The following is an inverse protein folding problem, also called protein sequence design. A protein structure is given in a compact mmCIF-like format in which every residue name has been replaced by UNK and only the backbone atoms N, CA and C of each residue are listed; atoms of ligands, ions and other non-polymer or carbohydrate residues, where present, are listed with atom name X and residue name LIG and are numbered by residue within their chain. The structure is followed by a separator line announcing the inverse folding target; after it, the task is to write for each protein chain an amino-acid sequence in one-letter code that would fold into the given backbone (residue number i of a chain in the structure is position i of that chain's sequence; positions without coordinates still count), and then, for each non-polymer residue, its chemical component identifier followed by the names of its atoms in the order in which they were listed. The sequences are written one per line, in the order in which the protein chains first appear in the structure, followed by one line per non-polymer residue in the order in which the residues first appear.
data_IF_267264092710
#
_entry.id   IF_267264092710
#
_cell.length_a   1.000
_cell.length_b   1.000
_cell.length_c   1.000
_cell.angle_alpha   90.00
_cell.angle_beta   90.00
_cell.angle_gamma   90.00
#
_symmetry.space_group_name_H-M   'P 1'
#
loop_
_entity.id
_entity.type
_entity.pdbx_description
1 polymer ?
#
# COMPACT_ATOMS: atom_id res chain seq x y z
N UNK A 1 -57.36 -37.08 -59.22
CA UNK A 1 -57.63 -36.25 -57.84
C UNK A 1 -56.48 -36.87 -57.11
N UNK A 2 -55.47 -35.87 -56.71
CA UNK A 2 -53.87 -36.18 -56.02
C UNK A 2 -54.10 -35.53 -54.90
N UNK A 3 -55.17 -35.99 -53.60
CA UNK A 3 -54.89 -35.39 -52.05
C UNK A 3 -54.16 -36.27 -51.90
N UNK A 4 -52.88 -36.18 -51.17
CA UNK A 4 -51.75 -37.16 -50.56
C UNK A 4 -50.59 -36.63 -50.29
N UNK A 5 -50.31 -36.07 -51.39
CA UNK A 5 -49.00 -35.14 -51.46
C UNK A 5 -48.14 -34.41 -50.70
N UNK A 6 -49.29 -33.55 -50.58
CA UNK A 6 -49.45 -32.41 -49.92
C UNK A 6 -49.60 -32.03 -48.54
N UNK A 7 -49.87 -32.83 -47.38
CA UNK A 7 -49.99 -32.95 -46.49
C UNK A 7 -49.21 -33.44 -45.51
N UNK A 8 -48.04 -34.34 -46.12
CA UNK A 8 -46.72 -35.18 -45.79
C UNK A 8 -45.66 -33.81 -45.56
N UNK A 9 -45.60 -32.96 -46.93
CA UNK A 9 -44.69 -31.35 -46.91
C UNK A 9 -44.93 -30.64 -45.53
N UNK A 10 -46.39 -30.51 -44.99
CA UNK A 10 -46.58 -29.81 -43.99
C UNK A 10 -46.25 -30.02 -42.58
N UNK A 11 -46.55 -31.18 -42.39
CA UNK A 11 -46.02 -31.73 -40.97
C UNK A 11 -44.47 -32.44 -41.03
N UNK A 12 -43.63 -32.32 -41.88
CA UNK A 12 -42.71 -32.40 -42.20
C UNK A 12 -41.67 -31.01 -41.76
N UNK A 13 -42.18 -30.35 -42.44
CA UNK A 13 -41.93 -28.55 -42.37
C UNK A 13 -41.96 -28.31 -40.76
N UNK A 14 -43.23 -28.50 -40.10
CA UNK A 14 -43.52 -28.34 -38.73
C UNK A 14 -42.98 -29.10 -37.68
N UNK A 15 -42.21 -30.37 -38.06
CA UNK A 15 -41.35 -31.26 -37.12
C UNK A 15 -40.28 -30.68 -37.69
N UNK A 16 -39.32 -30.43 -38.63
CA UNK A 16 -37.96 -29.56 -38.71
C UNK A 16 -38.17 -28.42 -38.27
N UNK A 17 -38.89 -27.24 -38.17
CA UNK A 17 -39.05 -26.30 -37.51
C UNK A 17 -38.81 -26.64 -36.24
N UNK A 18 -39.66 -27.72 -35.35
CA UNK A 18 -39.17 -27.92 -34.11
C UNK A 18 -38.11 -28.41 -33.47
N UNK A 19 -37.15 -29.55 -34.33
CA UNK A 19 -36.04 -29.53 -34.23
C UNK A 19 -34.93 -28.61 -34.15
N UNK A 20 -35.47 -27.80 -35.25
CA UNK A 20 -34.24 -26.54 -35.36
C UNK A 20 -34.51 -25.45 -34.08
N UNK A 21 -35.51 -25.40 -33.52
CA UNK A 21 -35.99 -25.07 -32.40
C UNK A 21 -35.21 -25.13 -30.94
N UNK A 22 -35.29 -27.02 -31.10
CA UNK A 22 -34.82 -27.13 -30.04
C UNK A 22 -33.34 -27.36 -29.98
N UNK A 23 -32.62 -27.59 -31.00
CA UNK A 23 -31.73 -27.46 -31.46
C UNK A 23 -31.17 -25.83 -30.97
N UNK A 24 -31.17 -24.93 -31.32
CA UNK A 24 -30.83 -23.25 -31.18
C UNK A 24 -31.15 -23.48 -29.77
N UNK A 25 -32.34 -23.92 -29.23
CA UNK A 25 -32.13 -23.68 -27.83
C UNK A 25 -31.35 -24.62 -26.98
N UNK A 26 -30.78 -25.70 -27.23
CA UNK A 26 -30.08 -26.61 -26.62
C UNK A 26 -28.49 -25.67 -26.78
N UNK A 27 -28.30 -25.10 -27.89
CA UNK A 27 -26.87 -24.37 -28.19
C UNK A 27 -26.80 -23.29 -27.46
N UNK A 28 -27.82 -22.60 -27.54
CA UNK A 28 -27.59 -21.16 -26.48
C UNK A 28 -27.57 -21.95 -24.93
N UNK A 29 -28.34 -22.71 -24.70
CA UNK A 29 -27.97 -23.23 -23.50
C UNK A 29 -26.69 -23.70 -23.06
N UNK A 30 -25.99 -23.62 -23.51
CA UNK A 30 -24.90 -24.39 -23.38
C UNK A 30 -23.90 -23.56 -23.24
N UNK A 31 -24.14 -22.60 -24.12
CA UNK A 31 -23.32 -21.12 -24.32
C UNK A 31 -23.87 -20.10 -23.16
N UNK A 32 -25.01 -19.96 -22.85
CA UNK A 32 -25.18 -19.47 -21.28
C UNK A 32 -24.75 -20.28 -19.84
N UNK A 33 -24.41 -21.47 -20.12
CA UNK A 33 -24.27 -22.32 -19.06
C UNK A 33 -22.48 -21.95 -18.75
N UNK A 34 -21.55 -22.37 -19.80
CA UNK A 34 -20.50 -21.67 -19.84
C UNK A 34 -20.09 -20.61 -19.17
N UNK A 35 -20.90 -19.30 -20.33
CA UNK A 35 -20.67 -18.15 -19.87
C UNK A 35 -20.85 -17.60 -17.98
N UNK A 36 -21.93 -18.25 -17.51
CA UNK A 36 -22.69 -18.22 -16.02
C UNK A 36 -21.28 -19.24 -15.47
N UNK A 37 -20.67 -20.24 -15.44
CA UNK A 37 -19.75 -20.44 -14.69
C UNK A 37 -18.43 -19.78 -14.99
N UNK A 38 -18.00 -19.36 -16.27
CA UNK A 38 -16.87 -18.87 -16.17
C UNK A 38 -17.24 -17.00 -15.03
N UNK A 39 -18.11 -16.57 -15.35
CA UNK A 39 -18.18 -15.39 -14.52
C UNK A 39 -18.57 -15.74 -12.88
N UNK A 40 -19.35 -16.50 -12.59
CA UNK A 40 -19.49 -17.13 -11.34
C UNK A 40 -18.06 -17.57 -10.93
N UNK A 41 -16.98 -18.16 -11.28
CA UNK A 41 -15.24 -18.35 -11.54
C UNK A 41 -14.59 -16.99 -11.51
N UNK A 42 -14.48 -15.79 -12.33
CA UNK A 42 -13.79 -14.86 -11.81
C UNK A 42 -14.40 -14.09 -11.00
N UNK A 43 -15.61 -14.02 -10.36
CA UNK A 43 -16.26 -13.62 -9.63
C UNK A 43 -15.97 -13.92 -7.90
N UNK A 44 -16.25 -15.09 -8.15
CA UNK A 44 -15.41 -15.60 -6.70
C UNK A 44 -13.50 -15.70 -6.40
N UNK A 45 -13.05 -15.91 -7.35
CA UNK A 45 -11.45 -14.99 -7.14
C UNK A 45 -11.30 -13.75 -7.08
N UNK A 46 -12.17 -13.13 -7.88
CA UNK A 46 -12.16 -11.10 -7.22
C UNK A 46 -12.64 -11.14 -5.53
N UNK A 47 -13.41 -11.97 -5.16
CA UNK A 47 -14.08 -11.80 -4.20
C UNK A 47 -12.96 -12.60 -3.13
N UNK A 48 -12.14 -13.47 -3.23
CA UNK A 48 -11.13 -13.70 -2.52
C UNK A 48 -10.23 -13.63 -2.31
N UNK A 49 -9.70 -12.62 -3.61
CA UNK A 49 -8.43 -11.55 -3.91
C UNK A 49 -9.24 -10.15 -2.79
N UNK A 50 -10.03 -9.49 -3.01
CA UNK A 50 -10.48 -8.31 -2.14
C UNK A 50 -10.75 -8.70 -0.57
N UNK A 51 -10.57 -10.27 -0.32
CA UNK A 51 -10.66 -10.43 1.31
C UNK A 51 -8.91 -10.55 1.43
N UNK A 52 -8.69 -11.03 0.80
CA UNK A 52 -7.32 -11.35 0.93
C UNK A 52 -6.39 -10.17 0.92
N UNK A 53 -6.40 -8.95 0.77
CA UNK A 53 -6.11 -7.74 0.41
C UNK A 53 -6.54 -6.96 1.48
N UNK A 54 -7.50 -7.19 1.77
CA UNK A 54 -8.86 -6.27 3.12
C UNK A 54 -7.48 -7.10 4.75
N UNK A 55 -7.07 -8.64 4.52
CA UNK A 55 -7.12 -8.77 5.95
C UNK A 55 -5.25 -8.33 5.79
N UNK A 56 -4.26 -8.06 4.51
CA UNK A 56 -3.21 -7.97 4.52
C UNK A 56 -3.01 -6.45 5.16
N UNK A 57 -3.72 -5.25 4.74
CA UNK A 57 -3.71 -4.06 4.96
C UNK A 57 -4.33 -3.69 6.12
N UNK A 58 -5.10 -4.59 6.57
CA UNK A 58 -5.71 -4.78 8.31
C UNK A 58 -4.01 -5.14 9.22
N UNK A 59 -3.31 -5.86 8.95
CA UNK A 59 -2.00 -6.37 8.90
C UNK A 59 -1.27 -5.14 9.21
N UNK A 60 -0.99 -4.51 8.19
CA UNK A 60 -0.23 -3.29 8.11
C UNK A 60 -0.80 -2.12 9.23
N UNK A 61 -1.92 -1.73 8.87
CA UNK A 61 -2.20 -1.05 10.15
C UNK A 61 -1.99 -0.98 11.32
N UNK A 62 -2.42 -2.56 12.28
CA UNK A 62 -1.67 -2.98 13.20
C UNK A 62 0.00 -2.95 13.36
N UNK A 63 0.15 -3.21 12.92
CA UNK A 63 1.88 -2.52 12.51
C UNK A 63 2.16 -1.47 12.96
N UNK A 64 1.47 -0.50 12.02
CA UNK A 64 1.65 0.83 12.16
C UNK A 64 1.43 1.35 13.37
N UNK A 65 0.55 0.85 14.34
CA UNK A 65 -0.24 1.26 15.34
C UNK A 65 0.74 1.79 16.29
N UNK A 66 0.55 3.57 16.49
CA UNK A 66 1.92 4.09 17.34
C UNK A 66 1.51 3.53 18.88
N UNK A 67 0.36 3.00 19.52
CA UNK A 67 0.90 2.12 20.77
C UNK A 67 1.48 1.14 20.90
N UNK A 68 1.40 0.36 19.80
CA UNK A 68 2.53 -1.18 19.77
C UNK A 68 3.86 -0.77 19.15
N UNK A 69 3.87 0.30 18.86
CA UNK A 69 5.08 0.92 18.49
C UNK A 69 5.96 1.35 19.54
N UNK A 70 5.25 2.12 20.26
CA UNK A 70 5.67 2.88 21.69
C UNK A 70 6.01 1.42 22.52
N UNK A 71 5.43 0.35 22.79
CA UNK A 71 5.35 -0.40 23.63
C UNK A 71 6.62 -1.35 23.27
N UNK A 72 6.95 -1.48 21.77
CA UNK A 72 8.19 -2.02 20.92
C UNK A 72 9.74 -1.40 21.27
N UNK A 73 9.59 -0.17 21.61
CA UNK A 73 10.73 0.56 21.30
C UNK A 73 10.89 0.76 22.99
N UNK A 74 10.16 0.71 23.71
CA UNK A 74 10.55 0.68 24.90
C UNK A 74 11.07 -0.67 25.98
N UNK A 75 9.97 -1.33 24.89
CA UNK A 75 10.65 -3.10 25.48
C UNK A 75 11.87 -3.54 24.94
N UNK A 76 12.37 -3.28 24.06
CA UNK A 76 13.40 -3.22 23.26
C UNK A 76 13.51 -4.69 22.92
N UNK A 77 12.75 -5.59 22.88
CA UNK A 77 12.65 -6.98 21.99
C UNK A 77 12.15 -6.89 21.01
N UNK A 78 12.70 -8.25 20.61
CA UNK A 78 11.78 -8.25 18.87
C UNK A 78 11.90 -7.20 17.41
N UNK A 79 12.69 -6.45 17.38
CA UNK A 79 12.78 -5.17 16.33
C UNK A 79 12.94 -5.93 14.91
N UNK A 80 13.87 -7.33 14.75
CA UNK A 80 14.13 -8.11 13.96
C UNK A 80 12.70 -8.59 13.07
N UNK A 81 12.29 -9.36 14.20
CA UNK A 81 11.05 -10.16 13.75
C UNK A 81 10.18 -8.81 13.19
N UNK A 82 9.69 -7.79 14.19
CA UNK A 82 8.94 -6.82 13.42
C UNK A 82 9.01 -6.36 12.30
N UNK A 83 10.73 -5.85 11.42
CA UNK A 83 10.83 -5.57 10.15
C UNK A 83 10.64 -6.50 9.29
N UNK A 84 10.89 -7.53 9.70
CA UNK A 84 10.62 -9.09 8.58
C UNK A 84 9.15 -9.15 8.20
N UNK A 85 8.38 -8.75 9.45
CA UNK A 85 7.05 -9.33 9.43
C UNK A 85 6.40 -7.72 8.62
N UNK A 86 7.03 -6.58 8.78
CA UNK A 86 6.24 -5.30 7.93
C UNK A 86 6.89 -5.45 6.63
N UNK A 87 7.64 -6.20 6.28
CA UNK A 87 8.62 -6.50 5.25
C UNK A 87 7.85 -7.61 3.99
N UNK A 88 7.18 -8.25 4.81
CA UNK A 88 6.55 -9.64 4.25
C UNK A 88 4.88 -8.55 4.11
N UNK A 89 4.71 -7.97 4.58
CA UNK A 89 3.20 -7.39 4.73
C UNK A 89 3.14 -6.76 3.48
N UNK A 90 4.17 -5.28 3.86
CA UNK A 90 4.60 -4.84 2.32
C UNK A 90 4.46 -5.36 0.94
N UNK A 91 5.06 -6.53 1.09
CA UNK A 91 5.44 -7.28 -0.29
C UNK A 91 4.10 -8.09 -0.67
N UNK A 92 3.71 -8.69 0.70
CA UNK A 92 2.62 -9.20 0.30
C UNK A 92 1.02 -8.09 -0.37
N UNK A 93 1.05 -6.88 -0.18
CA UNK A 93 0.25 -6.07 -0.70
C UNK A 93 0.59 -5.85 -1.64
N UNK A 94 1.69 -5.35 -2.20
CA UNK A 94 2.22 -5.29 -3.63
C UNK A 94 1.54 -6.35 -4.62
N UNK A 95 2.25 -7.40 -4.12
CA UNK A 95 2.34 -8.77 -4.95
C UNK A 95 0.45 -8.88 -5.38
N UNK A 96 -0.30 -8.38 -4.62
CA UNK A 96 -1.79 -8.23 -4.59
C UNK A 96 -2.03 -7.16 -5.69
N UNK A 97 -1.40 -6.40 -5.31
CA UNK A 97 -1.71 -4.66 -6.25
C UNK A 97 -0.97 -5.34 -8.16
N UNK A 98 -1.99 -4.45 -8.84
CA UNK A 98 -2.02 -4.14 -10.26
C UNK A 98 -0.63 -3.13 -10.19
N UNK A 99 0.67 -3.24 -10.95
CA UNK A 99 1.49 -2.26 -11.64
C UNK A 99 0.91 -0.97 -12.33
N UNK A 100 0.04 -1.79 -13.12
CA UNK A 100 -1.13 -0.79 -14.25
C UNK A 100 -1.74 0.09 -13.62
N UNK A 101 -2.54 -0.31 -12.95
CA UNK A 101 -3.50 0.26 -12.61
C UNK A 101 -2.87 1.89 -11.03
N UNK A 102 -3.83 3.04 -11.63
CA UNK A 102 -3.81 4.11 -11.06
C UNK A 102 -3.52 4.76 -9.72
N UNK A 103 -4.69 3.60 -9.37
CA UNK A 103 -4.86 3.75 -7.63
C UNK A 103 -4.65 2.18 -7.07
N UNK A 104 -3.92 1.35 -7.70
CA UNK A 104 -2.80 0.28 -7.10
C UNK A 104 -1.98 1.01 -7.24
N UNK A 105 -1.09 1.70 -8.45
CA UNK A 105 -0.08 2.79 -8.13
C UNK A 105 0.02 3.95 -6.97
N UNK A 106 -1.03 4.62 -7.08
CA UNK A 106 -1.16 5.15 -5.95
C UNK A 106 -0.70 4.73 -3.81
N UNK A 107 -1.67 3.15 -4.11
CA UNK A 107 -1.65 2.71 -2.89
C UNK A 107 -0.40 2.16 -3.17
N UNK A 108 0.40 1.68 -3.61
CA UNK A 108 1.59 1.21 -3.39
C UNK A 108 2.73 2.50 -3.16
N UNK A 109 2.44 3.52 -3.33
CA UNK A 109 3.51 4.72 -2.82
C UNK A 109 3.29 4.96 -1.83
N UNK A 110 1.95 4.97 -1.31
CA UNK A 110 1.56 5.44 0.07
C UNK A 110 1.81 4.22 1.11
N UNK A 111 2.01 3.23 0.67
CA UNK A 111 2.34 1.74 1.88
C UNK A 111 3.89 1.99 1.67
N UNK A 112 4.45 2.23 0.81
CA UNK A 112 6.32 2.32 0.91
C UNK A 112 6.43 3.54 1.69
N UNK A 113 6.13 4.74 1.15
CA UNK A 113 6.36 5.94 1.89
C UNK A 113 6.09 5.64 3.90
N UNK A 114 4.56 4.46 3.88
CA UNK A 114 4.47 4.37 5.55
C UNK A 114 5.19 3.00 5.65
N UNK A 115 6.05 2.49 5.50
CA UNK A 115 7.44 1.66 5.54
C UNK A 115 8.41 2.37 5.58
N UNK A 116 8.79 3.04 5.31
CA UNK A 116 9.95 4.35 5.30
C UNK A 116 9.94 5.14 6.67
N UNK A 117 8.54 5.69 6.96
CA UNK A 117 8.56 6.29 8.07
C UNK A 117 8.27 5.49 9.24
N UNK A 118 7.89 4.35 9.07
CA UNK A 118 7.80 3.44 10.24
C UNK A 118 9.20 3.26 10.51
N UNK A 119 10.24 2.75 9.59
CA UNK A 119 11.42 2.45 9.92
C UNK A 119 12.50 3.76 10.42
N UNK A 120 12.11 4.88 9.70
CA UNK A 120 12.46 5.85 10.12
C UNK A 120 12.29 6.45 11.87
N UNK A 121 11.20 5.60 12.12
CA UNK A 121 10.64 6.07 13.53
C UNK A 121 11.39 5.14 14.26
N UNK A 122 11.64 4.02 14.13
CA UNK A 122 12.22 3.18 14.98
C UNK A 122 13.45 3.13 14.90
N UNK A 123 14.39 3.70 13.87
CA UNK A 123 15.81 4.06 14.14
C UNK A 123 15.93 5.54 14.80
N UNK A 124 15.19 6.53 14.84
CA UNK A 124 15.52 7.51 15.34
C UNK A 124 15.04 7.66 16.83
N UNK A 125 14.26 6.20 17.58
CA UNK A 125 14.13 6.09 18.71
C UNK A 125 15.38 5.31 18.91
N UNK A 126 16.21 4.42 17.93
CA UNK A 126 17.13 3.48 18.86
C UNK A 126 18.52 4.38 18.53
N UNK A 127 18.09 5.68 18.13
CA UNK A 127 19.36 6.81 18.50
C UNK A 127 19.38 7.51 19.50
N UNK A 128 17.76 7.56 19.42
CA UNK A 128 17.78 8.53 21.10
C UNK A 128 18.43 7.92 22.26
N UNK A 129 17.36 6.61 22.35
CA UNK A 129 17.93 5.37 22.92
C UNK A 129 19.54 5.34 23.18
N UNK A 130 20.53 5.10 22.44
CA UNK A 130 21.75 4.49 22.35
C UNK A 130 22.50 5.51 22.77
N UNK A 131 22.26 6.79 22.39
CA UNK A 131 23.19 7.69 22.66
C UNK A 131 22.81 8.08 24.12
N UNK A 132 21.33 8.14 24.14
CA UNK A 132 21.36 8.66 26.12
C UNK A 132 21.98 7.32 27.55
N UNK A 133 22.45 6.63 26.42
CA UNK A 133 23.33 5.93 27.75
C UNK A 133 24.54 6.05 27.55
N UNK A 134 25.01 7.13 27.04
CA UNK A 134 26.77 7.03 27.32
C UNK A 134 26.87 7.80 28.47
N UNK A 135 27.73 7.95 29.38
CA UNK A 135 28.00 8.84 30.61
C UNK A 135 29.10 10.12 30.46
N UNK A 136 30.02 9.73 29.08
CA UNK A 136 30.59 11.14 28.80
C UNK A 136 30.16 11.38 27.33
N UNK A 137 31.00 12.35 27.24
CA UNK A 137 31.44 13.44 26.03
C UNK A 137 32.01 11.79 24.88
N UNK A 138 32.59 11.61 24.92
CA UNK A 138 33.66 10.97 24.06
C UNK A 138 32.63 9.16 23.32
N UNK A 139 32.25 9.12 24.66
CA UNK A 139 31.06 7.75 24.52
C UNK A 139 29.69 8.20 23.98
N UNK A 140 29.58 9.46 23.96
CA UNK A 140 27.95 9.96 23.18
C UNK A 140 28.82 10.00 21.42
N UNK A 141 30.37 10.53 21.37
CA UNK A 141 30.58 10.43 19.83
C UNK A 141 30.59 9.18 19.53
N UNK A 142 31.28 8.47 19.92
CA UNK A 142 31.45 7.10 19.50
C UNK A 142 29.78 5.79 19.79
N UNK A 143 29.18 6.33 20.05
CA UNK A 143 27.70 6.01 19.92
C UNK A 143 26.89 6.22 18.99
N UNK A 144 27.06 7.49 18.80
CA UNK A 144 26.73 8.66 17.57
C UNK A 144 27.23 7.53 15.88
N UNK A 145 28.50 7.75 16.02
CA UNK A 145 29.06 7.07 15.00
C UNK A 145 28.47 5.28 14.58
N UNK A 146 28.71 4.97 15.28
CA UNK A 146 28.10 3.26 15.42
C UNK A 146 26.49 3.36 15.27
N UNK A 147 25.44 4.41 15.55
CA UNK A 147 24.07 4.24 15.46
C UNK A 147 24.33 5.00 13.62
N UNK A 148 24.79 6.18 13.68
CA UNK A 148 25.05 6.46 12.01
C UNK A 148 25.39 4.98 10.82
N UNK A 149 25.84 4.59 11.27
CA UNK A 149 26.16 3.18 10.57
C UNK A 149 25.26 2.08 10.49
N UNK A 150 24.19 2.11 11.48
CA UNK A 150 23.46 1.23 11.36
C UNK A 150 22.40 1.56 10.45
N UNK A 151 22.06 3.17 10.61
CA UNK A 151 21.19 3.71 9.98
C UNK A 151 20.81 2.99 8.33
N UNK A 152 19.36 2.40 7.72
CA UNK A 152 19.28 2.44 6.54
C UNK A 152 18.42 3.19 5.62
N UNK A 153 17.80 4.09 6.59
CA UNK A 153 16.93 5.35 6.18
C UNK A 153 17.59 6.44 5.54
N UNK A 154 17.53 6.91 4.50
CA UNK A 154 17.88 8.25 3.68
C UNK A 154 17.23 9.60 4.61
N UNK A 155 15.44 9.15 4.50
CA UNK A 155 15.05 10.21 5.37
C UNK A 155 15.33 10.98 6.93
N UNK A 156 15.66 9.65 7.80
CA UNK A 156 16.34 9.83 8.85
C UNK A 156 18.23 10.83 9.10
N UNK A 157 18.73 10.46 7.84
CA UNK A 157 20.00 11.31 7.33
C UNK A 157 19.77 12.39 6.88
N UNK A 158 19.30 12.63 6.01
CA UNK A 158 19.00 14.33 5.40
C UNK A 158 18.41 14.71 6.75
N UNK A 159 17.35 14.29 7.67
CA UNK A 159 16.83 14.94 8.71
C UNK A 159 17.78 15.58 10.05
N UNK A 160 18.90 14.67 10.14
CA UNK A 160 20.25 14.68 10.63
C UNK A 160 20.62 15.82 10.06
N UNK A 161 21.18 15.87 9.33
CA UNK A 161 22.26 16.37 7.95
C UNK A 161 21.15 18.44 8.12
N UNK A 162 20.20 18.21 8.26
CA UNK A 162 19.45 19.47 8.13
C UNK A 162 19.20 19.87 9.47
N UNK A 163 19.27 18.90 10.89
CA UNK A 163 19.92 19.59 12.53
C UNK A 163 20.62 20.79 11.85
N UNK A 164 22.21 19.67 11.50
CA UNK A 164 23.64 19.81 11.95
C UNK A 164 23.20 22.01 11.10
N UNK A 165 22.89 21.49 9.60
CA UNK A 165 23.07 23.16 8.88
C UNK A 165 22.41 24.15 9.61
N UNK A 166 21.31 23.46 10.07
CA UNK A 166 19.88 24.82 10.64
C UNK A 166 20.87 25.40 11.94
N UNK A 167 22.11 24.38 12.49
CA UNK A 167 22.60 24.60 13.80
C UNK A 167 23.64 25.66 13.61
N UNK A 168 24.61 24.90 12.31
CA UNK A 168 26.01 25.81 12.21
C UNK A 168 25.63 27.17 11.28
N UNK A 169 24.33 27.48 11.11
CA UNK A 169 24.21 28.58 10.38
C UNK A 169 25.52 29.39 9.65
N UNK A 170 25.19 29.05 7.86
CA UNK A 170 25.95 29.80 6.83
C UNK A 170 26.94 28.62 6.37
N UNK A 171 26.54 27.38 5.86
CA UNK A 171 26.86 27.41 3.94
C UNK A 171 25.95 26.52 3.84
N UNK A 172 24.69 27.63 2.71
CA UNK A 172 24.21 27.27 1.94
C UNK A 172 24.76 25.66 1.02
N UNK A 173 24.63 25.07 0.91
CA UNK A 173 25.00 23.62 -0.09
C UNK A 173 23.58 23.33 -0.58
N UNK A 174 23.54 23.81 -1.96
CA UNK A 174 22.61 23.09 -2.78
C UNK A 174 21.58 22.11 -2.17
N UNK A 175 20.38 22.09 -3.08
CA UNK A 175 19.69 20.70 -3.10
C UNK A 175 20.56 19.93 -4.47
N UNK A 176 21.06 19.11 -4.15
CA UNK A 176 22.36 18.39 -4.74
C UNK A 176 21.45 16.88 -4.94
N UNK A 177 20.56 16.54 -6.18
CA UNK A 177 19.82 15.29 -6.27
C UNK A 177 20.67 14.28 -5.93
N UNK A 178 19.62 13.12 -5.68
CA UNK A 178 20.62 11.64 -5.30
C UNK A 178 21.67 11.28 -4.36
N UNK A 179 22.20 12.23 -3.10
CA UNK A 179 23.36 11.66 -2.93
C UNK A 179 23.20 10.31 -1.88
N UNK A 180 24.16 9.23 -2.58
CA UNK A 180 24.01 7.71 -2.48
C UNK A 180 23.64 7.62 -0.42
N UNK A 181 23.43 6.38 -0.31
CA UNK A 181 23.03 6.44 1.62
C UNK A 181 24.59 6.31 2.25
N UNK A 182 25.81 6.10 1.55
CA UNK A 182 27.18 5.57 2.00
C UNK A 182 27.29 7.41 2.24
N UNK A 183 27.34 8.42 1.48
CA UNK A 183 27.79 9.87 1.22
C UNK A 183 26.81 10.58 2.40
N UNK A 184 25.39 10.44 2.14
CA UNK A 184 24.88 10.40 3.34
C UNK A 184 25.01 10.30 4.85
N UNK A 185 25.97 9.14 5.05
CA UNK A 185 26.17 8.49 6.37
C UNK A 185 27.78 9.40 6.19
N UNK A 186 28.25 9.35 5.68
CA UNK A 186 29.35 10.41 5.72
C UNK A 186 29.30 11.67 6.21
N UNK A 187 28.53 12.23 5.59
CA UNK A 187 27.79 13.81 5.55
C UNK A 187 27.94 13.88 7.13
N UNK A 188 26.61 13.00 7.52
CA UNK A 188 26.31 13.55 8.87
C UNK A 188 27.10 12.78 9.92
N UNK A 189 28.06 11.95 9.72
CA UNK A 189 29.53 12.16 10.65
C UNK A 189 30.16 13.22 10.18
N UNK A 190 30.67 13.74 9.16
CA UNK A 190 31.32 15.15 9.15
C UNK A 190 30.28 16.03 9.53
N UNK A 191 29.11 16.42 9.39
CA UNK A 191 28.70 17.59 10.07
C UNK A 191 28.95 17.11 11.60
N UNK A 192 29.12 16.50 12.38
CA UNK A 192 28.58 16.26 14.05
C UNK A 192 30.20 15.90 14.19
N UNK A 193 31.11 16.00 13.82
CA UNK A 193 32.30 15.53 14.10
C UNK A 193 32.77 16.12 15.14
N UNK A 194 33.21 15.70 16.59
CA UNK A 194 33.88 15.88 17.79
C UNK A 194 32.59 16.85 18.84
N UNK A 195 31.36 17.32 18.00
CA UNK A 195 30.81 18.31 18.74
C UNK A 195 29.58 17.51 19.35
N UNK A 196 29.93 17.38 20.82
CA UNK A 196 28.70 16.52 21.74
C UNK A 196 27.98 17.45 22.70
N UNK A 197 27.96 18.29 21.98
CA UNK A 197 26.81 19.85 22.26
C UNK A 197 25.72 19.89 21.21
N UNK A 198 26.27 19.50 20.13
CA UNK A 198 25.35 19.65 18.90
C UNK A 198 24.55 17.95 18.93
N UNK A 199 25.26 17.18 19.39
CA UNK A 199 24.50 15.70 18.83
C UNK A 199 23.67 15.62 20.35
N UNK A 200 24.06 16.08 21.74
CA UNK A 200 23.32 16.35 22.59
C UNK A 200 21.51 17.53 21.75
N UNK A 201 21.73 18.35 21.26
CA UNK A 201 20.89 19.46 20.82
C UNK A 201 19.93 18.25 19.71
N UNK A 202 20.63 17.46 19.05
CA UNK A 202 20.05 16.87 17.89
C UNK A 202 19.36 15.95 18.40
N UNK A 203 19.40 15.20 19.70
CA UNK A 203 18.69 13.84 20.75
C UNK A 203 17.56 14.87 20.97
N UNK A 204 17.48 16.46 21.24
CA UNK A 204 15.95 17.02 21.86
C UNK A 204 15.38 16.94 20.49
N UNK A 205 15.75 17.04 19.49
CA UNK A 205 15.52 17.51 18.16
C UNK A 205 14.87 16.17 17.39
N UNK A 206 15.31 15.63 17.68
CA UNK A 206 14.77 13.83 17.54
C UNK A 206 13.12 13.66 18.12
N UNK A 207 12.60 14.74 19.08
CA UNK A 207 11.38 14.00 20.07
C UNK A 207 10.48 14.34 19.13
N UNK A 208 11.00 16.02 18.41
CA UNK A 208 9.98 16.55 17.26
C UNK A 208 10.21 16.18 16.16
N UNK A 209 11.14 14.94 15.99
CA UNK A 209 10.38 14.22 14.86
C UNK A 209 9.95 12.92 15.21
N UNK A 210 10.07 12.47 16.11
CA UNK A 210 9.36 11.24 16.36
C UNK A 210 7.66 11.72 16.58
N UNK A 211 7.30 12.87 16.88
CA UNK A 211 6.27 13.55 17.07
C UNK A 211 5.65 13.69 15.40
N UNK A 212 6.30 14.30 14.71
CA UNK A 212 6.10 14.42 13.66
C UNK A 212 6.14 13.15 12.47
N UNK A 213 7.26 12.17 12.88
CA UNK A 213 6.34 10.87 12.26
C UNK A 213 5.24 10.41 12.80
N UNK A 214 4.86 10.12 14.24
CA UNK A 214 3.54 9.99 14.41
C UNK A 214 2.29 10.56 13.66
N UNK A 215 2.63 12.01 13.46
CA UNK A 215 1.54 12.17 12.84
C UNK A 215 1.23 12.10 11.02
N UNK A 216 2.43 12.20 10.24
CA UNK A 216 2.57 11.33 9.16
C UNK A 216 2.18 9.74 9.14
N UNK A 217 2.31 8.64 10.04
CA UNK A 217 1.74 7.62 10.05
C UNK A 217 0.53 7.54 10.12
N UNK A 218 0.32 8.67 11.37
CA UNK A 218 -1.45 8.60 10.84
C UNK A 218 -1.91 9.48 9.77
N UNK A 219 -1.70 10.50 8.85
CA UNK A 219 -2.11 10.73 7.61
C UNK A 219 -1.91 9.92 6.71
N UNK A 220 -0.96 8.99 6.20
CA UNK A 220 -0.81 8.35 5.71
C UNK A 220 -1.52 7.11 5.73
N UNK A 221 -2.06 6.22 6.80
CA UNK A 221 -2.65 5.89 7.68
C UNK A 221 -4.58 5.88 6.52
N UNK A 222 -4.44 7.13 7.40
CA UNK A 222 -5.95 7.92 6.45
C UNK A 222 -6.18 7.69 5.06
N UNK A 223 -5.01 8.19 4.34
CA UNK A 223 -4.74 8.05 2.58
C UNK A 223 -4.88 6.61 2.28
N UNK A 224 -4.34 5.32 2.82
CA UNK A 224 -4.35 4.08 2.40
C UNK A 224 -6.02 3.82 2.71
N UNK A 225 -6.75 4.05 3.82
CA UNK A 225 -7.66 3.88 4.10
C UNK A 225 -8.77 4.63 2.93
N UNK A 226 -8.53 5.34 2.79
CA UNK A 226 -9.09 6.26 1.63
C UNK A 226 -9.60 5.42 0.51
N UNK A 227 -8.17 5.20 -0.11
CA UNK A 227 -7.48 4.23 -1.37
C UNK A 227 -8.06 3.09 -1.65
N UNK A 228 -7.98 2.62 -0.16
CA UNK A 228 -8.67 0.58 -0.20
C UNK A 228 -10.11 0.74 -0.29
N UNK A 229 -10.77 1.70 0.72
CA UNK A 229 -12.18 1.58 0.45
C UNK A 229 -12.80 2.16 -0.75
N UNK A 230 -11.86 3.13 -1.40
CA UNK A 230 -12.34 3.34 -3.15
C UNK A 230 -12.11 2.09 -3.20
N UNK A 231 -11.34 1.64 -3.97
CA UNK A 231 -10.71 0.70 -4.27
C UNK A 231 -11.63 -1.25 -4.45
N UNK A 232 -11.36 -1.08 -3.19
CA UNK A 232 -12.63 -2.56 -2.58
C UNK A 232 -14.37 -2.11 -3.45
N UNK A 233 -14.66 -0.85 -3.24
CA UNK A 233 -15.92 -0.53 -3.56
C UNK A 233 -16.38 -0.78 -5.04
N UNK A 234 -15.13 -0.20 -5.75
CA UNK A 234 -14.80 -0.27 -7.29
C UNK A 234 -15.42 -1.37 -7.87
N UNK A 235 -14.07 -2.77 -7.08
CA UNK A 235 -13.94 -3.55 -7.98
C UNK A 235 -15.30 -4.36 -7.46
N UNK A 236 -16.32 -4.48 -6.07
CA UNK A 236 -17.37 -4.85 -5.40
C UNK A 236 -18.16 -4.24 -6.70
N UNK A 237 -18.31 -3.00 -7.15
CA UNK A 237 -19.58 -2.89 -8.17
C UNK A 237 -19.14 -3.49 -9.77
N UNK A 238 -17.68 -3.60 -10.06
CA UNK A 238 -17.25 -4.33 -11.31
C UNK A 238 -18.19 -5.96 -11.14
N UNK A 239 -17.74 -6.56 -10.14
CA UNK A 239 -18.05 -7.90 -9.85
C UNK A 239 -20.09 -7.58 -10.43
N UNK A 240 -20.40 -6.88 -9.54
CA UNK A 240 -22.10 -6.74 -9.41
C UNK A 240 -22.17 -6.50 -11.10
N UNK A 241 -22.06 -5.52 -12.14
CA UNK A 241 -22.10 -5.10 -13.13
C UNK A 241 -21.90 -6.19 -14.02
N UNK A 242 -20.95 -6.79 -14.50
CA UNK A 242 -20.11 -7.77 -14.88
C UNK A 242 -21.31 -9.00 -14.60
N UNK A 243 -21.39 -9.54 -13.48
CA UNK A 243 -22.61 -10.29 -13.19
C UNK A 243 -24.16 -9.95 -14.03
N UNK A 244 -24.76 -8.91 -13.92
CA UNK A 244 -25.63 -8.54 -14.70
C UNK A 244 -25.48 -8.55 -16.40
N UNK A 245 -24.40 -8.32 -16.56
CA UNK A 245 -24.86 -7.32 -17.83
C UNK A 245 -23.24 -7.81 -18.59
N UNK A 246 -22.76 -8.74 -18.43
CA UNK A 246 -21.88 -9.20 -19.28
C UNK A 246 -22.11 -9.53 -20.97
N UNK A 247 -21.10 -9.12 -22.01
CA UNK A 247 -19.58 -8.21 -21.78
C UNK A 247 -19.90 -6.69 -22.22
N UNK A 248 -20.39 -5.60 -21.36
CA UNK A 248 -20.57 -4.39 -21.47
C UNK A 248 -19.50 -3.49 -21.05
N UNK A 249 -18.95 -2.81 -21.30
CA UNK A 249 -18.10 -2.20 -20.87
C UNK A 249 -18.57 -1.67 -19.44
N UNK A 250 -17.60 -1.75 -18.66
CA UNK A 250 -17.69 -1.13 -17.22
C UNK A 250 -16.65 0.21 -17.24
N UNK A 251 -16.91 0.87 -16.86
CA UNK A 251 -16.20 2.62 -17.21
C UNK A 251 -15.84 2.85 -15.26
N UNK A 252 -14.34 1.97 -15.36
CA UNK A 252 -13.60 2.00 -14.25
C UNK A 252 -13.75 3.51 -13.60
N UNK A 253 -12.93 4.53 -14.52
CA UNK A 253 -12.86 6.04 -14.81
C UNK A 253 -13.90 6.62 -13.70
N UNK A 254 -15.25 6.63 -14.44
CA UNK A 254 -16.20 7.11 -13.95
C UNK A 254 -16.90 6.85 -12.66
N UNK A 255 -16.29 5.72 -12.21
CA UNK A 255 -16.67 4.91 -10.97
C UNK A 255 -15.94 5.52 -9.89
N UNK A 256 -14.70 5.19 -10.26
CA UNK A 256 -13.66 6.02 -9.05
C UNK A 256 -13.74 7.19 -8.94
N UNK A 257 -14.19 8.46 -9.77
CA UNK A 257 -14.45 9.49 -9.66
C UNK A 257 -15.84 9.92 -8.62
N UNK A 258 -17.12 9.12 -8.96
CA UNK A 258 -18.04 9.04 -8.33
C UNK A 258 -17.90 8.69 -6.81
N UNK A 259 -16.97 7.68 -6.79
CA UNK A 259 -17.07 7.09 -5.12
C UNK A 259 -16.15 8.35 -4.58
N UNK A 260 -15.02 8.84 -5.43
CA UNK A 260 -14.21 9.91 -4.66
C UNK A 260 -15.02 10.62 -3.89
N UNK A 261 -16.38 11.39 -4.85
CA UNK A 261 -16.91 12.07 -4.58
C UNK A 261 -17.97 11.97 -3.40
N UNK A 262 -18.03 10.75 -3.16
CA UNK A 262 -19.16 10.74 -2.37
C UNK A 262 -18.50 10.40 -0.94
N UNK A 263 -16.90 9.84 -0.67
CA UNK A 263 -16.19 9.52 0.42
C UNK A 263 -15.88 10.88 1.09
N UNK A 264 -15.90 12.02 0.17
CA UNK A 264 -15.94 13.90 0.17
C UNK A 264 -16.78 14.41 1.04
N UNK A 265 -17.80 13.90 0.77
CA UNK A 265 -19.02 14.21 0.86
C UNK A 265 -19.44 13.57 2.30
N UNK A 266 -19.55 12.48 2.52
CA UNK A 266 -19.69 11.77 4.11
C UNK A 266 -18.81 11.96 5.16
N UNK A 267 -17.11 13.02 4.92
CA UNK A 267 -16.45 13.07 5.46
C UNK A 267 -16.54 14.56 6.26
N UNK A 268 -17.28 15.32 5.53
CA UNK A 268 -17.71 16.53 6.35
C UNK A 268 -18.50 16.59 6.70
#
# INVERSE_FOLDING_TARGET
MRIGELEIAIIDIITFIGLLITFLTGVLNLFQNKKTLYINNITRFRVIWITTLRTHISSLKELSNITNLYIRTKDGTNKIEYRRELEKVVSLIKMHLNFTGNLDCQLICKVDALKATLNSYLLAYYCKNTINKAENDNEVISKFKEVIDVVTEKKLLEQLLNIAISNKKNEVVNESESTSLSELKNAVKLAYISDSTLIKHMIKEIDYMIINYENEIESLNCDIDKIVQIYLKAEWIRCKEETRMWPKGYNEEKIIKKLQKEYEEHRK
#
